data_IF_338803224853
#
_entry.id   IF_338803224853
#
_cell.length_a   1.000
_cell.length_b   1.000
_cell.length_c   1.000
_cell.angle_alpha   90.00
_cell.angle_beta   90.00
_cell.angle_gamma   90.00
#
_symmetry.space_group_name_H-M   'P 1'
#
loop_
_entity.id
_entity.type
_entity.pdbx_description
1 polymer ?
#
# COMPACT_ATOMS: atom_id res chain seq x y z
N UNK A 1 11.96 -13.42 11.46
CA UNK A 1 13.00 -13.64 10.98
C UNK A 1 14.48 -12.82 10.39
N UNK A 2 13.56 -12.20 9.34
CA UNK A 2 14.43 -10.72 9.20
C UNK A 2 15.40 -9.99 9.80
N UNK A 3 14.73 -9.27 10.93
CA UNK A 3 15.38 -8.42 11.92
C UNK A 3 16.45 -8.93 12.53
N UNK A 4 16.58 -10.87 12.87
CA UNK A 4 17.50 -11.48 13.72
C UNK A 4 18.81 -11.53 12.40
N UNK A 5 18.89 -11.44 11.58
CA UNK A 5 19.88 -10.94 10.02
C UNK A 5 20.40 -10.04 9.88
N UNK A 6 19.69 -8.76 10.62
CA UNK A 6 20.21 -7.66 10.18
C UNK A 6 21.74 -7.34 11.14
N UNK A 7 22.31 -6.81 10.69
CA UNK A 7 23.68 -6.17 11.76
C UNK A 7 23.14 -5.13 12.73
N UNK A 8 24.12 -5.20 13.89
CA UNK A 8 23.53 -4.56 15.03
C UNK A 8 23.59 -2.89 14.94
N UNK A 9 24.03 -2.98 14.41
CA UNK A 9 24.54 -1.33 13.82
C UNK A 9 23.46 -0.46 12.97
N UNK A 10 22.80 -1.47 11.64
CA UNK A 10 21.70 -0.94 11.39
C UNK A 10 20.52 -0.78 12.16
N UNK A 11 20.18 -1.76 13.01
CA UNK A 11 19.26 -2.26 13.68
C UNK A 11 18.56 -0.47 14.20
N UNK A 12 17.24 -0.44 13.56
CA UNK A 12 16.27 0.92 14.33
C UNK A 12 16.14 0.24 15.92
N UNK A 13 16.26 1.45 17.00
CA UNK A 13 15.22 1.55 17.88
C UNK A 13 14.52 0.77 18.23
N UNK A 14 14.30 -0.26 18.70
CA UNK A 14 12.65 -0.67 19.34
C UNK A 14 12.04 0.30 19.07
N UNK A 15 11.52 1.41 19.69
CA UNK A 15 10.59 2.60 19.61
C UNK A 15 10.13 2.65 18.25
N UNK A 16 11.47 3.26 17.60
CA UNK A 16 10.95 3.54 16.15
C UNK A 16 10.79 2.49 15.32
N UNK A 17 11.02 1.09 15.15
CA UNK A 17 10.54 -0.27 14.58
C UNK A 17 9.59 -0.38 15.07
N UNK A 18 8.30 -0.56 16.28
CA UNK A 18 7.34 -0.33 16.33
C UNK A 18 6.40 1.00 16.03
N UNK A 19 6.92 2.14 16.03
CA UNK A 19 6.09 3.14 15.24
C UNK A 19 6.11 3.07 14.11
N UNK A 20 7.36 2.75 13.28
CA UNK A 20 7.04 2.32 11.64
C UNK A 20 5.96 0.87 11.14
N UNK A 21 6.42 0.19 12.67
CA UNK A 21 5.17 -0.61 11.97
C UNK A 21 3.84 -0.58 12.35
N UNK A 22 3.72 0.20 13.19
CA UNK A 22 2.24 0.62 13.44
C UNK A 22 1.98 1.35 12.37
N UNK A 23 2.42 2.19 11.70
CA UNK A 23 2.15 3.20 10.32
C UNK A 23 1.96 2.25 9.21
N UNK A 24 2.72 1.39 9.00
CA UNK A 24 2.13 0.13 8.20
C UNK A 24 0.75 -0.04 8.45
N UNK A 25 0.65 -0.89 9.55
CA UNK A 25 -0.44 -1.65 10.34
C UNK A 25 -1.72 -0.88 10.11
N UNK A 26 -2.05 0.41 10.38
CA UNK A 26 -2.62 1.90 9.79
C UNK A 26 -2.72 1.81 8.43
N UNK A 27 -2.11 1.62 7.61
CA UNK A 27 -1.84 1.75 5.95
C UNK A 27 -2.52 0.56 5.53
N UNK A 28 -2.57 -0.70 6.35
CA UNK A 28 -3.15 -1.75 6.01
C UNK A 28 -4.52 -2.10 6.19
N UNK A 29 -4.88 -1.95 7.22
CA UNK A 29 -6.12 -1.38 7.68
C UNK A 29 -7.28 -0.35 6.52
N UNK A 30 -6.39 0.74 6.10
CA UNK A 30 -7.15 1.92 5.64
C UNK A 30 -7.62 0.85 4.21
N UNK A 31 -6.45 0.28 3.39
CA UNK A 31 -6.73 -0.22 2.08
C UNK A 31 -7.86 -1.45 1.98
N UNK A 32 -7.36 -2.46 3.05
CA UNK A 32 -7.90 -3.46 3.14
C UNK A 32 -10.50 -2.71 3.13
N UNK A 33 -10.45 -1.63 4.14
CA UNK A 33 -11.31 -1.14 4.22
C UNK A 33 -11.97 -0.21 3.03
N UNK A 34 -10.69 0.27 2.09
CA UNK A 34 -10.86 1.06 0.88
C UNK A 34 -11.00 0.01 -0.17
N UNK A 35 -10.82 -1.55 -0.35
CA UNK A 35 -11.43 -2.73 -0.77
C UNK A 35 -12.53 -3.09 -0.82
N UNK A 36 -12.74 -3.69 0.31
CA UNK A 36 -14.12 -4.02 0.73
C UNK A 36 -15.08 -2.84 0.39
N UNK A 37 -15.50 -1.62 0.54
CA UNK A 37 -16.00 -0.60 0.13
C UNK A 37 -15.92 -0.42 -1.72
N UNK A 38 -14.90 -0.70 -2.41
CA UNK A 38 -14.83 -0.80 -3.85
C UNK A 38 -15.73 -2.32 -4.38
N UNK A 39 -15.23 -3.27 -3.28
CA UNK A 39 -16.59 -4.20 -3.78
C UNK A 39 -17.87 -4.45 -4.16
N UNK A 40 -17.97 -2.90 -2.73
CA UNK A 40 -19.63 -3.23 -2.66
C UNK A 40 -20.46 -2.63 -4.01
N UNK A 41 -19.44 -1.69 -4.68
CA UNK A 41 -19.89 -0.73 -5.72
C UNK A 41 -19.68 -1.46 -7.30
N UNK A 42 -18.91 -2.59 -7.15
CA UNK A 42 -19.06 -3.28 -8.46
C UNK A 42 -19.70 -4.79 -8.64
N UNK A 43 -20.74 -4.68 -9.66
CA UNK A 43 -21.47 -5.79 -9.48
C UNK A 43 -20.71 -6.84 -10.40
N UNK A 44 -19.52 -7.29 -10.81
CA UNK A 44 -18.53 -7.84 -11.68
C UNK A 44 -18.16 -8.99 -10.81
N UNK A 45 -17.65 -10.12 -11.44
CA UNK A 45 -16.92 -11.22 -11.07
C UNK A 45 -15.75 -10.99 -10.30
N UNK A 46 -15.89 -11.50 -8.87
CA UNK A 46 -15.10 -10.43 -7.36
C UNK A 46 -13.68 -11.71 -7.68
N UNK A 47 -13.35 -12.52 -7.99
CA UNK A 47 -12.43 -12.82 -8.27
C UNK A 47 -11.37 -12.16 -9.29
N UNK A 48 -11.99 -11.99 -10.63
CA UNK A 48 -11.18 -11.21 -11.41
C UNK A 48 -10.92 -10.01 -10.94
N UNK A 49 -11.50 -9.07 -10.68
CA UNK A 49 -11.58 -7.87 -10.36
C UNK A 49 -10.65 -7.39 -9.40
N UNK A 50 -10.79 -8.47 -8.24
CA UNK A 50 -9.82 -8.44 -7.45
C UNK A 50 -8.52 -8.82 -7.44
N UNK A 51 -8.51 -9.83 -8.70
CA UNK A 51 -6.48 -10.11 -8.75
C UNK A 51 -6.18 -8.70 -9.29
N UNK A 52 -7.17 -8.05 -10.67
CA UNK A 52 -6.60 -7.16 -11.76
C UNK A 52 -6.48 -5.75 -10.10
N UNK A 53 -7.19 -5.22 -9.24
CA UNK A 53 -6.86 -4.60 -8.63
C UNK A 53 -5.59 -4.87 -7.80
N UNK A 54 -5.15 -5.80 -7.01
CA UNK A 54 -4.52 -6.70 -6.35
C UNK A 54 -2.83 -6.04 -7.71
N UNK A 55 -2.92 -6.77 -8.70
CA UNK A 55 -1.74 -6.27 -9.99
C UNK A 55 -1.81 -5.22 -10.20
N UNK A 56 -2.65 -4.16 -9.91
CA UNK A 56 -2.64 -3.15 -10.26
C UNK A 56 -1.80 -1.94 -8.96
N UNK A 57 -2.48 -2.53 -7.51
CA UNK A 57 -1.84 -1.96 -6.64
C UNK A 57 -0.40 -2.34 -6.62
N UNK A 58 -0.01 -3.81 -6.90
CA UNK A 58 1.25 -4.31 -6.69
C UNK A 58 2.09 -3.73 -7.45
N UNK A 59 1.75 -3.37 -8.79
CA UNK A 59 2.64 -2.72 -10.02
C UNK A 59 2.97 -1.02 -10.09
N UNK A 60 1.62 -0.33 -10.37
CA UNK A 60 1.31 1.25 -10.74
C UNK A 60 1.29 1.73 -8.87
N UNK A 61 0.50 1.01 -8.43
CA UNK A 61 0.28 1.55 -6.88
C UNK A 61 1.75 1.56 -5.91
N UNK A 62 2.10 0.68 -5.94
CA UNK A 62 3.53 0.69 -5.45
C UNK A 62 4.65 1.87 -5.84
N UNK A 63 4.23 1.99 -7.11
CA UNK A 63 5.24 2.93 -8.45
C UNK A 63 4.96 4.42 -7.68
N UNK A 64 3.30 4.71 -7.70
CA UNK A 64 2.85 5.85 -7.13
C UNK A 64 2.90 6.20 -5.65
N UNK A 65 3.06 5.44 -4.94
CA UNK A 65 3.79 5.34 -3.61
C UNK A 65 4.83 6.03 -3.94
N UNK A 66 6.00 4.95 -4.39
CA UNK A 66 7.34 5.69 -4.53
C UNK A 66 7.52 7.21 -5.14
N UNK A 67 7.20 7.40 -5.91
CA UNK A 67 6.74 8.66 -6.21
C UNK A 67 6.77 9.74 -5.90
N UNK A 68 5.56 9.31 -4.55
CA UNK A 68 4.46 10.50 -3.62
C UNK A 68 5.67 10.20 -2.69
N UNK A 69 6.16 9.54 -1.92
CA UNK A 69 7.04 9.22 -0.98
C UNK A 69 8.21 10.19 -1.37
N UNK A 70 8.61 9.93 -2.53
CA UNK A 70 9.90 10.50 -3.43
C UNK A 70 9.88 12.38 -3.29
N UNK A 71 8.71 12.49 -3.82
CA UNK A 71 8.01 14.05 -3.68
C UNK A 71 8.12 14.61 -2.81
N UNK A 72 7.54 14.24 -1.63
CA UNK A 72 6.97 14.40 -0.41
C UNK A 72 8.54 14.89 0.53
N UNK A 73 9.33 13.68 0.36
CA UNK A 73 11.06 13.49 1.04
C UNK A 73 11.07 15.15 0.20
N UNK A 74 11.75 15.44 -1.12
CA UNK A 74 12.25 16.33 -1.86
C UNK A 74 11.90 17.62 -1.20
N UNK A 75 10.12 17.86 -1.05
CA UNK A 75 9.77 18.85 -0.68
C UNK A 75 9.66 19.23 1.18
N UNK A 76 9.55 17.94 1.80
CA UNK A 76 10.37 18.08 2.98
C UNK A 76 11.32 18.75 3.30
N UNK A 77 12.57 18.41 2.61
CA UNK A 77 13.90 18.52 2.48
C UNK A 77 14.47 20.02 2.14
N UNK A 78 13.39 20.54 1.10
CA UNK A 78 13.48 22.06 0.63
C UNK A 78 12.59 23.03 1.44
N UNK A 79 11.94 22.74 2.27
CA UNK A 79 10.63 23.00 3.39
C UNK A 79 11.43 23.30 4.68
N UNK A 80 13.14 22.37 4.65
CA UNK A 80 13.55 22.63 5.68
C UNK A 80 12.59 21.68 7.09
N UNK A 81 11.74 20.74 6.96
CA UNK A 81 10.11 20.68 7.97
C UNK A 81 11.69 19.11 8.65
N UNK A 82 12.24 19.47 9.50
CA UNK A 82 12.88 18.94 10.24
C UNK A 82 11.84 17.86 11.27
N UNK A 83 10.87 18.29 11.54
CA UNK A 83 9.69 17.06 11.93
C UNK A 83 9.29 16.09 10.93
N UNK A 84 8.74 16.49 9.96
CA UNK A 84 8.26 15.65 8.97
C UNK A 84 9.70 14.83 8.13
N UNK A 85 10.74 14.92 8.19
CA UNK A 85 11.51 14.40 7.60
C UNK A 85 11.10 12.27 7.77
N UNK A 86 10.97 12.20 6.92
CA UNK A 86 10.53 10.44 6.92
C UNK A 86 11.90 9.44 7.74
N UNK A 87 11.72 9.07 8.51
CA UNK A 87 12.19 7.62 9.02
C UNK A 87 12.94 9.00 10.41
N UNK A 88 12.72 9.67 10.52
CA UNK A 88 13.47 10.45 11.90
C UNK A 88 12.07 11.00 12.43
N UNK A 89 12.08 10.72 13.82
CA UNK A 89 11.04 11.07 14.47
C UNK A 89 11.42 12.00 16.06
N UNK A 90 12.53 12.98 16.17
CA UNK A 90 13.22 13.58 17.04
C UNK A 90 13.77 13.03 18.00
N UNK A 91 14.59 13.74 19.04
CA UNK A 91 15.06 13.39 20.24
C UNK A 91 14.91 14.62 20.68
N UNK A 92 13.94 14.20 22.12
CA UNK A 92 13.08 13.50 22.54
C UNK A 92 11.80 13.03 21.42
N UNK A 93 11.35 12.20 21.52
CA UNK A 93 10.48 11.41 20.35
C UNK A 93 9.15 12.39 20.21
N UNK A 94 9.03 13.43 19.40
CA UNK A 94 7.29 13.83 18.84
C UNK A 94 6.86 13.06 18.49
N UNK A 95 5.62 12.79 18.97
CA UNK A 95 4.27 12.31 18.78
C UNK A 95 3.67 13.40 17.36
N UNK A 96 3.71 14.35 17.49
CA UNK A 96 3.41 15.49 16.53
C UNK A 96 3.75 14.99 15.07
N UNK A 97 4.92 14.59 15.22
CA UNK A 97 6.40 14.31 14.33
C UNK A 97 5.86 12.97 13.56
N UNK A 98 5.22 12.10 14.54
CA UNK A 98 5.24 10.36 13.74
C UNK A 98 3.72 10.70 13.51
N UNK A 99 2.21 11.57 13.99
CA UNK A 99 1.15 11.74 13.66
C UNK A 99 1.32 12.76 11.91
N UNK A 100 2.26 13.74 11.88
CA UNK A 100 2.20 14.04 10.68
C UNK A 100 2.90 13.23 9.84
N UNK A 101 3.83 12.25 9.54
CA UNK A 101 4.31 11.51 8.98
C UNK A 101 3.28 9.92 8.37
N UNK A 102 2.38 10.19 9.52
CA UNK A 102 1.34 9.23 9.66
C UNK A 102 0.55 9.64 8.68
N UNK A 103 -0.09 10.87 9.17
CA UNK A 103 -1.17 11.64 7.88
C UNK A 103 -0.62 11.88 6.63
N UNK A 104 0.67 11.92 6.43
CA UNK A 104 1.11 12.46 5.02
C UNK A 104 1.23 11.07 4.18
N UNK A 105 1.58 9.97 5.33
CA UNK A 105 1.43 8.41 4.58
C UNK A 105 -0.16 7.92 3.94
N UNK A 106 -1.08 8.38 4.99
CA UNK A 106 -2.54 7.73 4.80
C UNK A 106 -2.98 9.13 3.54
N UNK A 107 -2.52 10.30 3.17
CA UNK A 107 -2.99 11.03 2.08
C UNK A 107 -1.80 10.74 0.68
N UNK A 108 -0.90 9.94 0.59
CA UNK A 108 -0.25 9.61 -0.49
C UNK A 108 -0.66 8.17 -0.86
N UNK A 109 -1.27 6.66 0.34
CA UNK A 109 -1.92 6.22 0.24
C UNK A 109 -3.69 6.19 -0.29
N UNK A 110 -3.76 7.07 -0.27
CA UNK A 110 -5.85 7.48 -0.51
C UNK A 110 -5.58 8.60 -2.04
N UNK A 111 -4.26 9.16 -2.42
CA UNK A 111 -4.14 9.70 -3.77
C UNK A 111 -3.75 8.24 -4.38
N UNK A 112 -3.07 7.56 -4.28
CA UNK A 112 -2.65 6.34 -5.11
C UNK A 112 -4.12 5.43 -4.93
N UNK A 113 -4.84 5.17 -4.60
CA UNK A 113 -6.02 4.42 -4.03
C UNK A 113 -7.20 5.05 -5.09
N UNK A 114 -6.97 6.22 -5.10
CA UNK A 114 -7.82 7.02 -5.80
C UNK A 114 -7.74 7.06 -7.33
N UNK A 115 -6.03 6.91 -7.97
CA UNK A 115 -6.25 6.90 -9.19
C UNK A 115 -6.26 5.38 -9.66
N UNK A 116 -6.05 3.99 -8.76
CA UNK A 116 -6.24 3.15 -8.96
C UNK A 116 -7.98 2.70 -9.28
N UNK A 117 -8.39 3.07 -8.37
CA UNK A 117 -9.95 3.10 -8.83
C UNK A 117 -9.95 4.01 -9.96
N UNK A 118 -10.04 5.22 -10.70
CA UNK A 118 -9.99 5.37 -11.82
C UNK A 118 -10.01 4.53 -12.69
N UNK A 119 -9.05 3.89 -12.61
CA UNK A 119 -8.43 3.17 -13.97
C UNK A 119 -8.75 1.69 -13.88
N UNK A 120 -9.36 1.38 -12.73
CA UNK A 120 -10.45 0.31 -12.59
C UNK A 120 -11.54 0.63 -13.79
N UNK A 121 -11.66 2.11 -13.71
CA UNK A 121 -13.24 2.44 -14.13
C UNK A 121 -12.93 2.45 -15.59
N UNK A 122 -11.59 2.18 -16.15
CA UNK A 122 -11.53 1.92 -17.76
C UNK A 122 -12.23 0.63 -17.67
N UNK A 123 -13.37 0.43 -19.23
CA UNK A 123 -13.92 -0.48 -19.69
C UNK A 123 -13.46 -1.51 -20.22
N UNK A 124 -11.59 -1.38 -20.52
CA UNK A 124 -10.94 -2.38 -20.85
C UNK A 124 -10.37 -3.70 -20.10
N UNK A 125 -10.85 -3.18 -18.75
CA UNK A 125 -10.53 -4.15 -17.83
C UNK A 125 -11.64 -4.99 -17.59
N UNK A 126 -12.46 -4.42 -17.93
CA UNK A 126 -14.10 -5.25 -17.89
C UNK A 126 -13.67 -7.04 -18.82
N UNK A 127 -13.33 -6.68 -20.15
CA UNK A 127 -13.39 -7.19 -21.34
C UNK A 127 -12.16 -7.84 -20.89
N UNK A 128 -10.96 -7.99 -19.97
CA UNK A 128 -10.08 -8.70 -19.41
C UNK A 128 -10.68 -10.02 -18.51
N UNK A 129 -11.63 -9.36 -17.18
CA UNK A 129 -11.93 -9.98 -16.52
C UNK A 129 -13.22 -11.26 -17.45
N UNK A 130 -13.39 -10.61 -18.25
CA UNK A 130 -14.63 -11.64 -18.87
C UNK A 130 -13.98 -12.51 -19.68
N UNK A 131 -12.81 -12.56 -19.70
CA UNK A 131 -11.96 -13.31 -20.83
C UNK A 131 -11.10 -14.32 -19.86
N UNK A 132 -12.07 -14.63 -18.86
CA UNK A 132 -11.06 -15.70 -17.59
C UNK A 132 -11.50 -17.31 -18.09
N UNK A 133 -10.31 -18.08 -18.42
CA UNK A 133 -10.56 -19.09 -18.72
C UNK A 133 -10.93 -20.07 -17.84
N UNK A 134 -10.98 -19.46 -16.79
CA UNK A 134 -10.59 -20.65 -15.11
C UNK A 134 -12.31 -21.24 -14.77
N UNK A 135 -13.38 -22.39 -15.40
CA UNK A 135 -14.27 -22.59 -15.06
C UNK A 135 -14.52 -22.85 -13.17
N UNK A 136 -13.35 -23.25 -12.81
CA UNK A 136 -13.35 -23.78 -11.22
C UNK A 136 -13.15 -22.67 -10.39
N UNK A 137 -14.21 -22.56 -9.69
CA UNK A 137 -14.17 -21.23 -8.79
C UNK A 137 -13.15 -21.55 -7.35
N UNK A 138 -12.74 -22.39 -7.03
CA UNK A 138 -12.13 -23.05 -5.44
C UNK A 138 -10.55 -22.99 -6.22
N UNK A 139 -10.10 -23.60 -7.56
CA UNK A 139 -9.24 -23.20 -7.95
C UNK A 139 -8.55 -21.60 -8.04
N UNK A 140 -9.75 -21.02 -8.91
CA UNK A 140 -9.70 -19.45 -9.14
C UNK A 140 -9.20 -18.49 -7.71
N UNK A 141 -9.53 -19.01 -6.54
CA UNK A 141 -9.56 -18.47 -5.75
C UNK A 141 -8.65 -18.25 -4.91
N UNK A 142 -8.25 -19.90 -5.11
CA UNK A 142 -6.66 -20.71 -4.79
C UNK A 142 -5.43 -19.79 -5.18
N UNK A 143 -5.79 -19.83 -6.75
CA UNK A 143 -4.58 -18.29 -7.97
C UNK A 143 -4.71 -17.37 -6.97
N UNK A 144 -5.77 -16.66 -7.19
CA UNK A 144 -5.58 -15.00 -6.67
C UNK A 144 -5.60 -14.69 -5.77
N UNK A 145 -5.66 -16.02 -4.18
CA UNK A 145 -5.58 -15.45 -3.06
C UNK A 145 -4.54 -15.79 -2.75
N UNK A 146 -3.79 -16.95 -2.76
CA UNK A 146 -2.62 -17.38 -2.25
C UNK A 146 -1.49 -18.02 -3.59
N UNK A 147 -1.62 -17.94 -4.84
CA UNK A 147 -0.44 -18.36 -5.54
C UNK A 147 -0.15 -17.02 -5.77
N UNK A 148 -0.82 -16.32 -6.87
CA UNK A 148 -0.28 -14.86 -7.22
C UNK A 148 0.22 -14.19 -5.78
N UNK A 149 0.03 -14.04 -5.05
CA UNK A 149 0.30 -12.74 -3.85
C UNK A 149 1.65 -13.47 -3.16
N UNK A 150 2.01 -14.57 -3.15
CA UNK A 150 3.22 -15.35 -2.92
C UNK A 150 4.78 -15.05 -3.75
N UNK A 151 3.92 -14.92 -4.93
CA UNK A 151 5.18 -14.57 -6.16
C UNK A 151 5.24 -12.73 -6.22
N UNK A 152 4.53 -12.39 -5.96
CA UNK A 152 4.29 -11.03 -6.47
C UNK A 152 5.27 -10.26 -4.62
N UNK A 153 5.05 -10.86 -3.87
CA UNK A 153 5.17 -10.35 -2.39
C UNK A 153 6.69 -10.73 -2.07
#
# INVERSE_FOLDING_TARGET
VKRFREPKHERRPWRIWFLDTSKQAIGMLFIHFANVYLSDLTEEDPCSLYLINFLLDATLGMLLIYIGIRAVSSLVEWQQWESLRFGEYGDPLQCSAWMGQCALYIMIMTFEKTIIIIVLLIPQWKEVALLNPIENPQLELAIVMLIVPFFVN
#
